data_IF_057454366157
#
_entry.id   IF_057454366157
#
_cell.length_a   1.000
_cell.length_b   1.000
_cell.length_c   1.000
_cell.angle_alpha   90.00
_cell.angle_beta   90.00
_cell.angle_gamma   90.00
#
_symmetry.space_group_name_H-M   'P 1'
#
loop_
_entity.id
_entity.type
_entity.pdbx_description
1 polymer ?
#
# COMPACT_ATOMS: atom_id res chain seq x y z
N UNK A 1 -16.55 15.41 -19.09
CA UNK A 1 -15.70 14.60 -18.01
C UNK A 1 -15.27 13.51 -18.82
N UNK A 2 -13.96 13.55 -19.06
CA UNK A 2 -13.57 12.18 -19.14
C UNK A 2 -13.12 10.97 -18.45
N UNK A 3 -13.82 9.95 -18.63
CA UNK A 3 -13.69 8.92 -17.77
C UNK A 3 -12.29 8.15 -17.79
N UNK A 4 -11.85 7.66 -16.47
CA UNK A 4 -10.70 6.79 -16.42
C UNK A 4 -10.86 5.21 -17.30
N UNK A 5 -9.86 5.13 -18.03
CA UNK A 5 -9.63 4.01 -18.72
C UNK A 5 -8.90 2.94 -17.73
N UNK A 6 -8.75 3.08 -16.56
CA UNK A 6 -8.61 1.88 -14.99
C UNK A 6 -8.92 2.67 -13.96
N UNK A 7 -8.52 1.99 -13.21
CA UNK A 7 -8.72 2.71 -11.91
C UNK A 7 -8.22 3.58 -11.23
N UNK A 8 -8.06 4.51 -10.30
CA UNK A 8 -7.22 5.60 -9.87
C UNK A 8 -6.20 4.82 -9.36
N UNK A 9 -6.11 3.99 -8.43
CA UNK A 9 -5.20 3.10 -7.64
C UNK A 9 -4.08 2.63 -9.06
N UNK A 10 -4.56 2.31 -10.16
CA UNK A 10 -3.46 1.58 -11.04
C UNK A 10 -2.28 2.26 -11.35
N UNK A 11 -3.10 3.81 -11.64
CA UNK A 11 -2.66 5.23 -12.15
C UNK A 11 -0.94 5.27 -11.07
N UNK A 12 -1.21 5.14 -9.84
CA UNK A 12 -0.36 5.34 -8.77
C UNK A 12 0.65 4.47 -8.78
N UNK A 13 -0.03 3.02 -8.75
CA UNK A 13 0.93 2.22 -8.52
C UNK A 13 1.81 1.83 -9.52
N UNK A 14 1.51 1.78 -10.95
CA UNK A 14 1.92 1.61 -12.26
C UNK A 14 3.06 2.93 -11.75
N UNK A 15 2.51 4.24 -11.41
CA UNK A 15 3.70 5.22 -11.46
C UNK A 15 4.87 4.57 -10.11
N UNK A 16 4.25 3.92 -8.95
CA UNK A 16 5.16 3.88 -7.87
C UNK A 16 6.03 2.43 -8.04
N UNK A 17 5.48 1.65 -8.36
CA UNK A 17 5.99 0.45 -8.60
C UNK A 17 7.41 0.48 -8.74
N UNK A 18 7.89 1.36 -9.31
CA UNK A 18 9.27 0.74 -10.04
C UNK A 18 10.55 1.56 -9.04
N UNK A 19 9.96 1.97 -7.19
CA UNK A 19 11.02 2.29 -6.35
C UNK A 19 9.93 1.48 -5.78
N UNK A 20 9.66 0.42 -5.32
CA UNK A 20 9.69 -0.69 -4.34
C UNK A 20 10.59 -1.71 -3.93
N UNK A 21 10.43 -1.66 -3.22
CA UNK A 21 12.08 -2.17 -2.44
C UNK A 21 11.90 -3.40 -2.28
N UNK A 22 11.25 -4.72 -2.37
CA UNK A 22 11.14 -5.76 -2.63
C UNK A 22 12.32 -6.83 -2.22
N UNK A 23 11.90 -6.87 -0.51
CA UNK A 23 13.05 -7.96 -0.03
C UNK A 23 13.48 -9.40 -0.72
N UNK A 24 14.13 -9.91 -0.77
CA UNK A 24 14.68 -11.42 -1.16
C UNK A 24 14.29 -12.73 -0.55
N UNK A 25 13.28 -12.10 0.89
CA UNK A 25 12.83 -13.26 1.69
C UNK A 25 11.83 -12.85 2.32
N UNK A 26 10.78 -13.70 3.19
CA UNK A 26 9.52 -13.29 3.44
C UNK A 26 9.95 -12.76 5.43
N UNK A 27 9.71 -11.59 5.60
CA UNK A 27 9.97 -11.16 7.10
C UNK A 27 9.23 -11.79 8.15
N UNK A 28 8.45 -12.81 7.75
CA UNK A 28 7.97 -13.82 8.66
C UNK A 28 9.14 -14.96 9.37
N UNK A 29 9.14 -15.46 8.24
CA UNK A 29 9.53 -16.98 8.02
C UNK A 29 10.58 -17.08 7.17
N UNK A 30 11.47 -16.17 6.29
CA UNK A 30 12.54 -16.11 5.98
C UNK A 30 12.59 -17.39 4.09
N UNK A 31 11.24 -17.74 4.15
CA UNK A 31 10.84 -18.32 2.79
C UNK A 31 11.63 -17.20 1.31
N UNK A 32 12.27 -17.63 0.71
CA UNK A 32 12.75 -16.56 -0.51
C UNK A 32 11.66 -17.15 -2.10
N UNK A 33 10.67 -17.91 -2.14
CA UNK A 33 10.10 -18.02 -3.08
C UNK A 33 8.67 -17.41 -2.94
N UNK A 34 7.70 -17.38 -3.74
CA UNK A 34 6.63 -16.38 -3.84
C UNK A 34 6.56 -15.12 -2.74
N UNK A 35 7.20 -14.53 -3.04
CA UNK A 35 7.12 -13.49 -2.68
C UNK A 35 6.21 -12.31 -3.19
N UNK A 36 5.60 -11.39 -2.25
CA UNK A 36 4.44 -10.79 -2.51
C UNK A 36 4.88 -9.42 -1.41
N UNK A 37 4.67 -7.87 -2.38
CA UNK A 37 4.93 -6.89 -1.49
C UNK A 37 3.45 -6.20 -0.88
N UNK A 38 3.77 -6.35 0.18
CA UNK A 38 2.68 -5.61 1.19
C UNK A 38 2.84 -4.30 1.58
N UNK A 39 1.60 -3.25 1.37
CA UNK A 39 1.77 -1.88 1.43
C UNK A 39 0.92 -1.82 3.08
N UNK A 40 1.22 -1.63 4.09
CA UNK A 40 0.25 -1.73 5.67
C UNK A 40 -0.62 -0.90 5.40
N UNK A 41 -0.67 0.11 4.96
CA UNK A 41 -1.98 1.36 4.65
C UNK A 41 -2.39 0.99 3.39
N UNK A 42 -3.54 -0.08 3.41
CA UNK A 42 -4.27 0.19 1.78
C UNK A 42 -4.20 1.47 1.00
N UNK A 43 -3.63 1.16 -0.68
CA UNK A 43 -4.18 2.22 -1.09
C UNK A 43 -5.11 3.07 -1.52
N UNK A 44 -6.11 2.49 -1.85
CA UNK A 44 -7.30 2.61 -2.20
C UNK A 44 -8.13 3.53 -0.89
N UNK A 45 -8.00 3.53 0.31
CA UNK A 45 -8.53 3.97 1.58
C UNK A 45 -7.61 5.20 1.77
N UNK A 46 -5.90 5.10 1.56
CA UNK A 46 -5.33 6.33 1.41
C UNK A 46 -5.28 7.14 0.65
N UNK A 47 -5.93 6.90 -0.40
CA UNK A 47 -6.20 7.77 -1.60
C UNK A 47 -7.29 8.63 -1.46
N UNK A 48 -8.09 7.85 -1.04
CA UNK A 48 -9.50 8.33 -1.01
C UNK A 48 -9.68 9.49 0.09
N UNK A 49 -8.53 9.32 1.57
CA UNK A 49 -8.80 9.87 2.25
C UNK A 49 -8.20 11.15 1.81
N UNK A 50 -6.56 11.17 1.48
CA UNK A 50 -6.13 12.39 1.03
C UNK A 50 -6.50 13.17 -0.38
N UNK A 51 -7.36 12.61 -1.24
CA UNK A 51 -8.06 13.31 -2.40
C UNK A 51 -9.18 14.23 -1.31
N UNK A 52 -9.99 13.41 -0.52
CA UNK A 52 -11.11 14.22 0.15
C UNK A 52 -10.46 15.93 0.69
N UNK A 53 -9.35 15.58 1.24
CA UNK A 53 -8.66 16.48 1.89
C UNK A 53 -7.96 17.45 0.41
N UNK A 54 -7.53 17.15 -0.46
CA UNK A 54 -6.84 18.01 -1.75
C UNK A 54 -8.18 18.34 -2.31
N UNK A 55 -9.31 17.86 -2.31
CA UNK A 55 -10.48 18.73 -3.26
C UNK A 55 -10.95 19.26 -2.67
N UNK A 56 -10.92 19.74 -1.13
CA UNK A 56 -11.33 21.03 -0.61
C UNK A 56 -10.64 22.19 -0.73
N UNK A 57 -9.62 22.14 -1.10
CA UNK A 57 -8.83 23.32 -1.42
C UNK A 57 -8.90 22.79 -2.84
N UNK A 58 -8.51 22.72 -3.95
CA UNK A 58 -8.65 22.97 -4.92
C UNK A 58 -9.41 22.14 -6.20
N UNK A 59 -11.06 21.90 -6.21
CA UNK A 59 -11.48 20.68 -6.88
C UNK A 59 -11.40 20.53 -7.90
N UNK A 60 -11.26 21.99 -9.21
CA UNK A 60 -10.92 21.50 -10.24
C UNK A 60 -9.88 21.07 -10.53
N UNK A 61 -8.58 21.09 -9.92
CA UNK A 61 -7.71 20.22 -10.07
C UNK A 61 -7.42 18.66 -9.54
N UNK A 62 -8.63 18.68 -8.67
CA UNK A 62 -8.13 17.08 -8.18
C UNK A 62 -9.39 15.97 -8.85
N UNK A 63 -9.24 15.99 -10.04
CA UNK A 63 -10.22 15.16 -11.30
C UNK A 63 -9.23 14.12 -11.69
N UNK A 64 -10.13 13.31 -12.77
CA UNK A 64 -10.04 12.26 -13.40
C UNK A 64 -8.65 12.71 -14.57
N UNK A 65 -9.30 13.59 -14.96
CA UNK A 65 -8.44 14.35 -15.69
C UNK A 65 -7.11 14.75 -15.86
N UNK A 66 -6.39 14.97 -14.45
CA UNK A 66 -5.10 15.48 -14.06
C UNK A 66 -4.55 14.48 -13.50
N UNK A 67 -5.25 13.08 -13.40
CA UNK A 67 -4.51 11.97 -12.61
C UNK A 67 -3.18 11.72 -12.61
N UNK A 68 -2.34 12.14 -14.27
CA UNK A 68 -1.17 11.97 -14.55
C UNK A 68 -0.50 12.97 -13.87
N UNK A 69 -0.52 14.26 -13.54
CA UNK A 69 -0.31 15.19 -12.71
C UNK A 69 -0.19 15.13 -11.28
N UNK A 70 -1.87 14.57 -10.58
CA UNK A 70 -1.68 15.24 -9.07
C UNK A 70 -0.98 13.76 -8.51
N UNK A 71 -1.15 13.02 -9.16
CA UNK A 71 -0.37 10.99 -8.95
C UNK A 71 0.76 11.49 -8.24
N UNK A 72 1.67 12.52 -8.89
CA UNK A 72 2.87 12.19 -8.26
C UNK A 72 3.10 13.14 -6.99
N UNK A 73 2.52 14.11 -6.89
CA UNK A 73 1.91 14.30 -5.69
C UNK A 73 1.70 13.49 -4.31
N UNK A 74 0.35 12.60 -4.68
CA UNK A 74 -0.41 11.72 -3.83
C UNK A 74 1.64 10.79 -3.41
N UNK A 75 1.93 10.88 -4.61
CA UNK A 75 3.55 9.93 -4.19
C UNK A 75 3.97 10.61 -3.13
N UNK A 76 4.44 11.53 -3.59
CA UNK A 76 5.25 12.42 -2.43
C UNK A 76 4.95 12.94 -1.06
N UNK A 77 3.07 13.44 -0.55
CA UNK A 77 2.55 13.13 -0.13
C UNK A 77 2.75 12.59 1.27
N UNK A 78 2.36 11.21 0.32
CA UNK A 78 2.39 9.68 0.90
C UNK A 78 3.74 8.94 1.10
N UNK A 79 4.80 9.17 1.06
CA UNK A 79 5.91 8.65 0.44
C UNK A 79 6.47 7.28 1.71
N UNK A 80 6.12 8.01 2.99
CA UNK A 80 6.13 6.90 4.10
C UNK A 80 5.54 5.36 3.76
N UNK A 81 3.55 5.75 3.83
CA UNK A 81 2.75 5.17 3.41
C UNK A 81 3.13 4.25 2.29
N UNK A 82 3.87 4.39 1.13
CA UNK A 82 3.75 3.81 -0.09
C UNK A 82 4.92 3.05 -0.10
N UNK A 83 6.27 3.48 1.08
CA UNK A 83 7.82 2.85 0.71
C UNK A 83 8.48 2.25 1.80
N UNK A 84 7.77 2.84 3.01
CA UNK A 84 8.70 3.21 4.48
C UNK A 84 7.91 2.00 4.69
N UNK A 85 6.68 1.84 4.81
CA UNK A 85 5.14 1.30 5.90
C UNK A 85 5.40 -0.12 5.17
N UNK A 86 6.10 -0.60 4.21
CA UNK A 86 5.91 -1.79 3.30
C UNK A 86 6.40 -3.40 4.33
N UNK A 87 6.17 -4.13 3.57
CA UNK A 87 7.27 -5.82 4.02
C UNK A 87 6.43 -6.37 2.79
N UNK A 88 8.13 -7.46 2.76
CA UNK A 88 7.69 -8.58 2.13
C UNK A 88 7.20 -9.86 2.49
N UNK A 89 6.57 -10.50 1.94
CA UNK A 89 6.14 -11.69 3.05
C UNK A 89 5.91 -12.53 1.44
N UNK A 90 6.14 -14.32 2.20
CA UNK A 90 5.48 -15.13 1.26
C UNK A 90 4.14 -15.03 0.97
N UNK A 91 3.66 -16.05 0.05
CA UNK A 91 2.34 -15.43 -0.58
C UNK A 91 1.19 -16.24 0.62
N UNK A 92 1.92 -16.84 1.56
CA UNK A 92 1.02 -17.75 2.05
C UNK A 92 0.76 -17.02 3.27
N UNK A 93 1.61 -16.23 4.07
CA UNK A 93 1.84 -15.60 5.35
C UNK A 93 1.00 -13.96 4.52
N UNK A 94 1.16 -13.50 3.35
CA UNK A 94 0.04 -12.47 2.71
C UNK A 94 -1.19 -12.78 2.79
N UNK A 95 -1.88 -14.03 2.73
CA UNK A 95 -3.03 -14.35 2.66
C UNK A 95 -3.49 -14.49 3.64
N UNK A 96 -2.42 -15.14 4.82
CA UNK A 96 -3.04 -15.11 6.38
C UNK A 96 -3.21 -13.72 6.77
N UNK A 97 -2.24 -12.81 6.70
CA UNK A 97 -2.76 -10.96 6.67
C UNK A 97 -3.74 -10.61 6.24
N UNK A 98 -4.22 -11.04 5.06
CA UNK A 98 -5.44 -10.66 4.34
C UNK A 98 -6.51 -11.14 4.50
N UNK A 99 -6.64 -12.51 5.29
CA UNK A 99 -7.58 -13.41 5.91
C UNK A 99 -7.91 -12.93 7.33
N UNK A 100 -7.14 -11.99 8.02
CA UNK A 100 -7.08 -11.46 9.42
C UNK A 100 -7.71 -10.07 8.85
N UNK A 101 -7.44 -9.52 8.36
CA UNK A 101 -7.68 -7.73 8.16
C UNK A 101 -8.69 -7.51 6.89
N UNK A 102 -8.29 -8.78 5.87
CA UNK A 102 -8.75 -8.16 4.60
C UNK A 102 -8.61 -7.52 3.58
N UNK A 103 -9.09 -7.82 1.98
CA UNK A 103 -8.35 -7.13 1.16
C UNK A 103 -8.17 -6.26 1.59
N UNK A 104 -9.01 -4.92 1.97
CA UNK A 104 -8.80 -3.63 2.24
C UNK A 104 -9.35 -3.08 3.04
N UNK A 105 -8.27 -3.16 4.57
CA UNK A 105 -8.57 -2.93 5.71
C UNK A 105 -8.31 -1.57 6.06
N UNK A 106 -9.35 -0.69 6.92
CA UNK A 106 -9.13 0.32 6.92
C UNK A 106 -7.98 1.06 7.94
N UNK A 107 -7.48 2.26 7.45
CA UNK A 107 -5.98 2.91 7.70
C UNK A 107 -5.32 2.57 9.08
N UNK A 108 -6.57 2.90 10.00
CA UNK A 108 -6.68 2.80 11.33
C UNK A 108 -6.04 1.30 12.19
N UNK A 109 -5.79 0.47 10.98
CA UNK A 109 -5.69 -1.05 11.37
C UNK A 109 -4.13 -1.14 11.01
N UNK A 110 -3.43 -0.14 10.39
CA UNK A 110 -2.13 -0.61 9.49
C UNK A 110 -0.85 -0.96 11.16
N UNK A 111 -0.61 -0.25 12.14
CA UNK A 111 -0.33 -0.57 13.59
C UNK A 111 -0.48 -1.84 13.79
N UNK A 112 -1.42 -2.48 13.68
CA UNK A 112 -1.72 -3.88 14.41
C UNK A 112 -1.72 -4.43 13.13
N UNK A 113 -1.18 -4.70 12.08
CA UNK A 113 -1.02 -4.90 10.81
C UNK A 113 0.87 -5.52 11.20
N UNK A 114 1.47 -4.44 11.13
CA UNK A 114 2.79 -4.14 11.60
C UNK A 114 3.12 -5.26 12.79
N UNK A 115 2.22 -4.98 14.20
CA UNK A 115 2.84 -5.64 15.09
C UNK A 115 2.30 -6.90 15.09
N UNK A 116 1.52 -7.75 13.96
CA UNK A 116 0.84 -8.87 13.88
C UNK A 116 2.07 -9.27 12.84
N UNK A 117 2.61 -8.87 12.30
CA UNK A 117 3.71 -9.43 11.20
C UNK A 117 4.98 -9.63 12.14
N UNK A 118 5.43 -8.69 13.26
CA UNK A 118 6.40 -9.01 14.37
C UNK A 118 6.00 -10.07 15.52
N UNK A 119 5.14 -10.14 15.52
CA UNK A 119 4.52 -11.76 16.34
C UNK A 119 4.61 -12.99 15.49
N UNK A 120 4.64 -12.73 14.21
CA UNK A 120 4.34 -14.18 13.38
C UNK A 120 5.82 -14.06 13.21
N UNK A 121 6.86 -12.91 13.16
CA UNK A 121 8.12 -13.56 12.74
C UNK A 121 8.87 -14.06 14.35
N UNK A 122 8.54 -13.50 15.24
CA UNK A 122 8.84 -13.97 16.61
C UNK A 122 8.72 -15.82 16.91
N UNK A 123 7.35 -15.88 16.57
CA UNK A 123 6.92 -17.40 16.44
C UNK A 123 7.45 -18.06 15.35
N UNK A 124 8.18 -17.80 14.88
CA UNK A 124 8.97 -18.59 13.88
C UNK A 124 10.35 -18.78 14.16
N UNK A 125 10.81 -17.83 15.17
CA UNK A 125 12.27 -18.28 15.69
C UNK A 125 13.14 -17.04 15.13
N UNK A 126 12.44 -16.11 14.13
CA UNK A 126 13.34 -15.36 13.18
C UNK A 126 14.03 -13.96 14.31
N UNK A 127 13.69 -13.97 15.65
CA UNK A 127 14.44 -12.73 16.59
C UNK A 127 14.80 -13.46 17.39
#
# INVERSE_FOLDING_TARGET
MKKLKRDPVKYIRDRAKSKYEKGTECHICGASTELDFHHFYTLAPLLREWLKEKQKQRPEHYTDEYIVIWRDEFIEDKWAELYEHTVTLCHKHHLELHRLYGRNPALVTAKKQMRWVEIQRDKHGMV
#
